data_IF_598555375610
#
_entry.id   IF_598555375610
#
_cell.length_a   1.000
_cell.length_b   1.000
_cell.length_c   1.000
_cell.angle_alpha   90.00
_cell.angle_beta   90.00
_cell.angle_gamma   90.00
#
_symmetry.space_group_name_H-M   'P 1'
#
loop_
_entity.id
_entity.type
_entity.pdbx_description
1 polymer ?
#
# COMPACT_ATOMS: atom_id res chain seq x y z
N UNK A 1 -13.90 4.07 17.33
CA UNK A 1 -13.30 5.22 16.44
C UNK A 1 -14.19 4.59 14.86
N UNK A 2 -15.17 5.46 14.88
CA UNK A 2 -16.62 4.60 13.88
C UNK A 2 -15.73 5.42 12.95
N UNK A 3 -15.18 4.38 11.67
CA UNK A 3 -14.86 4.80 10.19
C UNK A 3 -16.26 5.09 9.13
N UNK A 4 -16.70 6.08 10.12
CA UNK A 4 -17.82 7.01 8.61
C UNK A 4 -16.88 6.77 7.43
N UNK A 5 -17.30 5.77 6.21
CA UNK A 5 -17.42 5.91 5.18
C UNK A 5 -18.09 6.88 4.63
N UNK A 6 -17.68 8.42 4.58
CA UNK A 6 -18.05 9.47 3.70
C UNK A 6 -17.77 8.50 2.20
N UNK A 7 -18.57 8.25 1.64
CA UNK A 7 -19.25 7.82 -0.20
C UNK A 7 -18.92 9.65 -0.68
N UNK A 8 -17.60 9.39 -0.97
CA UNK A 8 -17.71 11.17 -1.89
C UNK A 8 -18.48 10.97 -3.21
N UNK A 9 -19.55 11.65 -2.72
CA UNK A 9 -20.74 12.56 -4.42
C UNK A 9 -19.21 12.42 -5.48
N UNK A 10 -20.04 11.93 -6.69
CA UNK A 10 -19.53 11.95 -7.88
C UNK A 10 -20.25 13.41 -8.49
N UNK A 11 -19.49 14.18 -9.49
CA UNK A 11 -19.85 15.32 -10.41
C UNK A 11 -20.17 14.40 -11.63
N UNK A 12 -21.49 15.53 -12.33
CA UNK A 12 -22.13 14.98 -13.58
C UNK A 12 -21.10 14.15 -15.34
N UNK A 13 -19.76 14.80 -14.77
CA UNK A 13 -18.40 14.78 -15.97
C UNK A 13 -18.11 13.28 -15.60
N UNK A 14 -18.10 12.83 -14.07
CA UNK A 14 -17.46 11.47 -14.19
C UNK A 14 -19.05 10.34 -14.07
N UNK A 15 -19.97 11.04 -13.79
CA UNK A 15 -20.96 9.82 -13.96
C UNK A 15 -21.29 9.40 -15.33
N UNK A 16 -21.07 10.76 -16.36
CA UNK A 16 -21.17 10.30 -17.71
C UNK A 16 -20.14 9.39 -18.23
N UNK A 17 -19.15 9.57 -17.90
CA UNK A 17 -18.04 8.70 -18.27
C UNK A 17 -18.15 6.94 -17.75
N UNK A 18 -18.54 6.92 -16.54
CA UNK A 18 -19.13 5.48 -15.83
C UNK A 18 -19.89 5.11 -16.29
N UNK A 19 -21.25 5.67 -16.73
CA UNK A 19 -22.01 5.03 -17.55
C UNK A 19 -22.18 4.99 -19.06
N UNK A 20 -20.85 5.88 -19.86
CA UNK A 20 -20.80 5.67 -21.32
C UNK A 20 -21.77 6.58 -21.52
N UNK A 21 -22.08 8.07 -21.30
CA UNK A 21 -23.69 8.87 -22.05
C UNK A 21 -23.25 10.36 -21.88
N UNK A 22 -23.55 10.63 -23.13
CA UNK A 22 -23.51 11.95 -23.15
C UNK A 22 -23.89 12.97 -21.69
N UNK A 23 -23.10 13.92 -21.32
CA UNK A 23 -23.91 14.68 -20.12
C UNK A 23 -25.54 15.04 -20.14
N UNK A 24 -25.52 15.67 -21.72
CA UNK A 24 -26.92 16.26 -22.29
C UNK A 24 -27.93 15.11 -21.76
N UNK A 25 -27.94 14.13 -22.46
CA UNK A 25 -28.34 12.90 -22.08
C UNK A 25 -28.99 12.22 -20.61
N UNK A 26 -27.58 12.60 -19.53
CA UNK A 26 -27.68 12.32 -18.03
C UNK A 26 -28.81 13.40 -17.23
N UNK A 27 -28.41 14.51 -17.79
CA UNK A 27 -29.21 15.40 -17.32
C UNK A 27 -31.06 15.89 -17.99
N UNK A 28 -31.20 15.25 -19.06
CA UNK A 28 -32.58 14.53 -19.36
C UNK A 28 -32.78 13.66 -17.87
N UNK A 29 -32.32 12.33 -18.37
CA UNK A 29 -32.57 10.99 -17.38
C UNK A 29 -32.87 11.78 -16.03
N UNK A 30 -32.02 12.84 -15.35
CA UNK A 30 -32.03 12.97 -13.99
C UNK A 30 -33.35 14.08 -13.79
N UNK A 31 -33.61 14.77 -14.85
CA UNK A 31 -34.66 15.57 -15.11
C UNK A 31 -36.21 15.04 -14.95
N UNK A 32 -35.92 13.26 -15.64
CA UNK A 32 -37.09 12.78 -15.74
C UNK A 32 -37.35 11.86 -13.95
N UNK A 33 -36.39 11.60 -13.63
CA UNK A 33 -36.47 10.82 -12.47
C UNK A 33 -36.37 11.83 -11.16
N UNK A 34 -36.13 13.41 -11.50
CA UNK A 34 -37.19 14.20 -10.05
C UNK A 34 -38.52 14.38 -10.71
N UNK A 35 -38.87 13.98 -11.92
CA UNK A 35 -40.67 13.87 -11.82
C UNK A 35 -41.09 13.10 -11.37
N UNK A 36 -40.53 11.82 -11.32
CA UNK A 36 -40.89 10.67 -10.26
C UNK A 36 -40.46 10.83 -8.62
N UNK A 37 -40.18 12.08 -8.37
CA UNK A 37 -39.62 12.03 -6.82
C UNK A 37 -38.72 11.93 -6.13
N UNK A 38 -37.30 11.65 -6.85
CA UNK A 38 -36.23 11.24 -7.35
C UNK A 38 -35.80 12.16 -6.80
N UNK A 39 -35.15 13.08 -5.68
CA UNK A 39 -34.35 13.96 -4.88
C UNK A 39 -33.00 13.71 -5.06
N UNK A 40 -31.84 14.36 -6.31
CA UNK A 40 -30.48 14.24 -6.01
C UNK A 40 -29.85 15.62 -4.85
N UNK A 41 -28.74 15.51 -4.38
CA UNK A 41 -28.32 16.24 -3.44
C UNK A 41 -27.51 17.38 -4.28
N UNK A 42 -27.59 18.49 -3.97
CA UNK A 42 -26.99 19.87 -4.58
C UNK A 42 -25.80 20.23 -3.56
N UNK A 43 -24.69 20.79 -4.31
CA UNK A 43 -23.95 21.08 -3.62
C UNK A 43 -24.06 22.92 -3.55
N UNK A 44 -23.14 23.59 -2.78
CA UNK A 44 -23.81 25.19 -2.35
C UNK A 44 -23.80 26.58 -3.43
N UNK A 45 -23.62 25.25 -5.01
CA UNK A 45 -23.46 26.22 -6.40
C UNK A 45 -24.95 25.73 -7.01
N UNK A 46 -25.45 24.42 -6.15
CA UNK A 46 -26.84 24.05 -6.70
C UNK A 46 -26.50 23.02 -8.47
N UNK A 47 -24.89 22.27 -8.01
CA UNK A 47 -24.45 21.32 -9.37
C UNK A 47 -25.06 20.26 -8.10
N UNK A 48 -25.70 19.44 -9.01
CA UNK A 48 -26.45 17.94 -8.62
C UNK A 48 -24.60 16.92 -8.38
N UNK A 49 -24.74 16.64 -6.99
CA UNK A 49 -23.73 15.33 -6.40
C UNK A 49 -24.42 14.24 -6.26
N UNK A 50 -23.90 12.93 -7.05
CA UNK A 50 -24.39 11.95 -7.43
C UNK A 50 -23.70 10.49 -6.34
N UNK A 51 -24.43 10.11 -5.32
CA UNK A 51 -23.57 8.68 -4.92
C UNK A 51 -24.05 8.04 -5.31
N UNK A 52 -23.11 6.44 -5.11
CA UNK A 52 -23.22 5.42 -5.22
C UNK A 52 -24.77 4.75 -6.01
N UNK A 53 -26.34 5.19 -4.46
CA UNK A 53 -26.98 4.44 -5.36
C UNK A 53 -27.64 5.14 -6.66
N UNK A 54 -27.15 6.92 -6.46
CA UNK A 54 -28.04 7.58 -7.49
C UNK A 54 -27.77 6.67 -9.49
N UNK A 55 -25.97 6.55 -9.38
CA UNK A 55 -24.99 6.16 -10.11
C UNK A 55 -26.05 4.56 -10.32
N UNK A 56 -26.19 3.89 -9.65
CA UNK A 56 -26.49 2.41 -9.75
C UNK A 56 -28.20 2.66 -10.69
N UNK A 57 -28.61 3.30 -10.10
CA UNK A 57 -30.63 3.73 -10.30
C UNK A 57 -30.01 4.16 -12.25
N UNK A 58 -29.42 5.00 -12.72
CA UNK A 58 -29.11 5.45 -13.24
C UNK A 58 -28.47 4.17 -14.59
N UNK A 59 -27.34 3.20 -14.05
CA UNK A 59 -27.01 2.32 -14.87
C UNK A 59 -28.25 1.54 -14.97
N UNK A 60 -29.08 1.45 -13.99
CA UNK A 60 -29.86 -0.25 -14.02
C UNK A 60 -31.19 0.81 -15.05
N UNK A 61 -31.54 1.67 -15.54
CA UNK A 61 -31.96 2.48 -16.56
C UNK A 61 -32.06 2.61 -17.43
N UNK A 62 -30.30 2.97 -17.87
CA UNK A 62 -29.46 2.75 -19.48
C UNK A 62 -29.87 1.08 -19.67
N UNK A 63 -29.69 0.10 -18.79
CA UNK A 63 -29.96 -1.41 -18.84
C UNK A 63 -30.99 -1.65 -19.56
N UNK A 64 -32.50 -1.12 -18.80
CA UNK A 64 -33.55 -1.14 -19.45
C UNK A 64 -33.75 -0.89 -20.75
N UNK A 65 -33.60 0.10 -20.83
CA UNK A 65 -33.79 1.05 -22.15
C UNK A 65 -32.89 0.51 -23.44
N UNK A 66 -31.79 -0.28 -23.06
CA UNK A 66 -30.99 -0.67 -24.16
C UNK A 66 -31.66 -2.60 -24.62
N UNK A 67 -32.51 -2.73 -23.82
CA UNK A 67 -32.96 -3.96 -24.20
C UNK A 67 -34.39 -3.20 -25.21
N UNK A 68 -34.96 -2.46 -25.26
CA UNK A 68 -35.25 -1.51 -26.49
C UNK A 68 -37.02 -1.86 -26.45
N UNK A 69 -37.23 -2.54 -25.07
CA UNK A 69 -39.07 -2.87 -24.53
C UNK A 69 -39.13 -1.90 -23.63
N UNK A 70 -38.47 -0.82 -23.00
CA UNK A 70 -39.05 -0.56 -22.29
C UNK A 70 -39.11 1.31 -22.73
N UNK A 71 -39.77 1.86 -22.55
CA UNK A 71 -39.24 3.87 -22.66
C UNK A 71 -38.88 3.93 -21.15
N UNK A 72 -38.67 5.27 -21.30
CA UNK A 72 -37.91 6.29 -20.08
C UNK A 72 -38.61 6.22 -18.67
N UNK A 73 -39.75 6.76 -19.14
CA UNK A 73 -40.27 6.64 -17.80
C UNK A 73 -41.09 5.29 -17.40
N UNK A 74 -41.14 4.12 -18.27
CA UNK A 74 -41.18 2.86 -17.84
C UNK A 74 -39.83 2.48 -17.17
N UNK A 75 -38.79 2.42 -17.39
CA UNK A 75 -37.70 2.02 -17.25
C UNK A 75 -37.62 2.32 -15.75
N UNK A 76 -37.66 4.14 -15.22
CA UNK A 76 -37.50 4.82 -14.28
C UNK A 76 -38.52 4.22 -13.36
N UNK A 77 -39.90 4.00 -13.60
CA UNK A 77 -40.82 3.35 -12.69
C UNK A 77 -40.10 1.69 -12.54
N UNK A 78 -39.83 1.03 -13.16
CA UNK A 78 -39.41 -0.18 -13.04
C UNK A 78 -38.34 -0.51 -12.02
N UNK A 79 -37.39 0.41 -12.14
CA UNK A 79 -36.10 0.29 -11.21
C UNK A 79 -36.46 1.46 -9.97
N UNK A 80 -37.36 1.97 -9.65
CA UNK A 80 -37.69 2.99 -8.92
C UNK A 80 -38.68 1.53 -8.12
N UNK A 81 -39.43 0.99 -8.20
CA UNK A 81 -39.88 -0.27 -7.64
C UNK A 81 -39.07 -1.40 -7.20
N UNK A 82 -38.66 -1.63 -8.12
CA UNK A 82 -37.53 -2.93 -7.65
C UNK A 82 -36.46 -2.60 -6.73
N UNK A 83 -35.75 -1.36 -6.43
CA UNK A 83 -35.54 -0.89 -5.68
C UNK A 83 -36.00 -0.41 -4.11
N UNK A 84 -37.35 -0.33 -4.19
CA UNK A 84 -38.27 0.67 -3.16
C UNK A 84 -37.71 1.77 -2.70
N UNK A 85 -37.54 2.37 -3.67
CA UNK A 85 -37.35 3.73 -3.85
C UNK A 85 -38.37 4.33 -4.03
N UNK A 86 -39.34 4.60 -3.76
CA UNK A 86 -40.65 5.34 -3.86
C UNK A 86 -41.18 6.14 -2.62
N UNK A 87 -41.54 7.20 -2.72
CA UNK A 87 -41.56 8.22 -1.49
C UNK A 87 -40.82 8.78 -1.18
N UNK A 88 -40.72 8.63 0.68
CA UNK A 88 -39.56 9.51 1.70
C UNK A 88 -38.46 9.15 1.79
N UNK A 89 -37.87 7.23 0.83
CA UNK A 89 -36.86 6.70 0.79
C UNK A 89 -35.95 7.07 -0.92
N UNK A 90 -36.91 7.75 -1.24
CA UNK A 90 -36.12 8.70 -2.99
C UNK A 90 -34.97 10.02 -2.96
N UNK A 91 -34.70 9.64 -1.58
CA UNK A 91 -33.61 11.06 -1.62
C UNK A 91 -32.12 10.70 -1.34
N UNK A 92 -31.30 10.71 -1.82
CA UNK A 92 -29.68 11.30 -1.80
C UNK A 92 -29.33 11.63 -0.57
N UNK A 93 -28.38 10.75 0.16
CA UNK A 93 -27.16 11.43 1.00
C UNK A 93 -26.76 11.75 2.07
N UNK A 94 -27.77 12.40 3.17
CA UNK A 94 -27.30 12.43 4.33
C UNK A 94 -28.61 11.85 5.49
N UNK A 95 -28.08 10.74 6.04
CA UNK A 95 -29.34 10.41 7.54
C UNK A 95 -30.75 10.06 6.94
N UNK A 96 -30.87 9.09 6.50
CA UNK A 96 -32.43 8.17 7.28
C UNK A 96 -31.77 7.68 8.48
N UNK A 97 -31.42 8.36 9.53
CA UNK A 97 -31.74 7.75 10.77
C UNK A 97 -32.71 8.31 11.76
N UNK A 98 -33.84 7.38 11.88
CA UNK A 98 -34.68 7.77 12.40
C UNK A 98 -35.97 8.79 11.66
N UNK A 99 -36.96 7.91 11.05
CA UNK A 99 -38.24 8.29 11.42
C UNK A 99 -39.24 7.18 11.29
N UNK A 100 -39.95 6.19 12.03
CA UNK A 100 -41.35 5.64 12.08
C UNK A 100 -41.30 4.81 11.03
N UNK A 101 -40.96 3.66 11.08
CA UNK A 101 -41.42 2.37 10.51
C UNK A 101 -42.56 2.00 11.47
N UNK A 102 -43.45 2.74 10.95
CA UNK A 102 -45.40 1.81 11.74
C UNK A 102 -45.38 0.43 10.51
N UNK A 103 -44.69 -0.41 10.56
CA UNK A 103 -44.89 -1.92 9.71
C UNK A 103 -46.32 -1.91 10.03
N UNK A 104 -47.40 -1.86 9.05
CA UNK A 104 -48.55 -2.66 9.26
C UNK A 104 -48.41 -4.15 8.98
N UNK A 105 -48.80 -4.58 9.59
CA UNK A 105 -48.82 -6.37 9.48
C UNK A 105 -49.55 -7.10 8.47
N UNK A 106 -48.59 -7.18 7.67
CA UNK A 106 -49.44 -8.25 6.22
C UNK A 106 -49.04 -9.41 6.52
N UNK A 107 -49.96 -10.41 6.55
CA UNK A 107 -49.07 -11.79 7.13
C UNK A 107 -48.50 -12.44 5.93
N UNK A 108 -47.33 -12.64 5.87
CA UNK A 108 -46.68 -13.95 5.33
C UNK A 108 -45.14 -13.66 4.89
N UNK A 109 -44.12 -13.97 5.67
CA UNK A 109 -42.47 -14.36 5.23
C UNK A 109 -42.22 -15.06 6.29
N UNK A 110 -42.34 -16.39 6.52
CA UNK A 110 -41.34 -17.24 7.52
C UNK A 110 -40.07 -18.04 6.52
N UNK A 111 -40.42 -18.39 5.63
CA UNK A 111 -39.30 -18.77 4.80
C UNK A 111 -38.12 -17.80 4.34
N UNK A 112 -39.01 -16.67 4.02
CA UNK A 112 -38.27 -15.13 3.51
C UNK A 112 -37.00 -14.89 4.65
N UNK A 113 -37.58 -14.77 5.71
CA UNK A 113 -36.94 -13.75 6.85
C UNK A 113 -35.72 -15.21 7.27
N UNK A 114 -36.14 -16.49 7.18
CA UNK A 114 -34.92 -17.51 7.40
C UNK A 114 -33.73 -17.04 6.48
N UNK A 115 -34.41 -17.41 5.44
CA UNK A 115 -32.83 -17.11 4.27
C UNK A 115 -32.49 -16.28 4.44
N UNK A 116 -32.69 -14.87 4.71
CA UNK A 116 -32.45 -13.65 4.95
C UNK A 116 -31.65 -13.72 6.17
N UNK A 117 -32.07 -13.87 7.44
CA UNK A 117 -30.99 -14.63 8.42
C UNK A 117 -30.05 -15.52 8.14
N UNK A 118 -30.13 -16.59 7.11
CA UNK A 118 -29.05 -17.50 6.96
C UNK A 118 -27.67 -16.95 6.18
N UNK A 119 -28.65 -16.18 5.40
CA UNK A 119 -27.12 -15.01 4.23
C UNK A 119 -26.93 -14.29 5.32
N UNK A 120 -27.11 -13.69 6.72
CA UNK A 120 -26.36 -12.58 7.06
C UNK A 120 -25.29 -13.39 7.96
N UNK A 121 -25.80 -14.43 8.77
CA UNK A 121 -24.89 -15.57 9.51
C UNK A 121 -23.82 -16.00 8.28
N UNK A 122 -24.26 -16.31 7.29
CA UNK A 122 -23.10 -16.45 6.38
C UNK A 122 -21.92 -15.40 6.26
N UNK A 123 -22.46 -14.20 5.76
CA UNK A 123 -21.73 -13.17 5.37
C UNK A 123 -21.11 -12.34 6.62
N UNK A 124 -21.69 -12.66 7.71
CA UNK A 124 -20.65 -12.37 9.06
C UNK A 124 -19.76 -13.30 9.40
N UNK A 125 -19.55 -14.67 9.09
CA UNK A 125 -18.81 -15.73 9.00
C UNK A 125 -17.84 -15.50 8.49
N UNK A 126 -18.30 -15.22 6.78
CA UNK A 126 -17.28 -15.32 5.93
C UNK A 126 -16.43 -13.18 6.66
N UNK A 127 -17.04 -12.49 6.52
CA UNK A 127 -16.15 -11.54 7.18
C UNK A 127 -15.38 -11.17 8.16
N UNK A 128 -15.93 -12.35 9.54
CA UNK A 128 -14.42 -12.58 10.31
C UNK A 128 -13.53 -13.51 9.59
N UNK A 129 -13.57 -14.30 8.88
CA UNK A 129 -12.87 -15.20 8.11
C UNK A 129 -12.06 -14.19 7.39
N UNK A 130 -12.46 -13.13 6.75
CA UNK A 130 -11.18 -12.61 6.10
C UNK A 130 -10.71 -11.53 6.53
N UNK A 131 -11.30 -10.67 7.65
CA UNK A 131 -10.62 -10.17 9.13
C UNK A 131 -9.31 -10.35 9.48
N UNK A 132 -9.66 -12.05 9.89
CA UNK A 132 -8.92 -12.82 10.38
C UNK A 132 -7.76 -12.97 9.38
N UNK A 133 -7.57 -13.37 8.08
CA UNK A 133 -7.12 -13.37 7.23
C UNK A 133 -5.78 -12.03 6.82
N UNK A 134 -6.48 -10.97 7.13
CA UNK A 134 -6.03 -9.84 6.89
C UNK A 134 -5.09 -9.28 7.62
N UNK A 135 -5.30 -9.73 8.70
CA UNK A 135 -4.75 -9.60 10.49
C UNK A 135 -3.27 -10.15 10.06
N UNK A 136 -3.10 -11.74 10.04
CA UNK A 136 -2.67 -12.56 9.62
C UNK A 136 -1.23 -11.91 8.33
N UNK A 137 -2.25 -11.33 7.01
CA UNK A 137 -1.26 -10.90 6.12
C UNK A 137 -0.43 -9.79 6.42
N UNK A 138 -1.35 -8.69 7.44
CA UNK A 138 -0.43 -7.51 8.06
C UNK A 138 0.34 -7.66 8.90
N UNK A 139 0.17 -9.11 9.43
CA UNK A 139 1.99 -10.10 10.96
C UNK A 139 2.61 -10.14 9.84
N UNK A 140 2.65 -11.09 8.73
CA UNK A 140 3.07 -11.89 7.92
C UNK A 140 4.44 -10.40 6.65
N UNK A 141 3.35 -9.23 6.67
CA UNK A 141 4.20 -8.03 5.89
C UNK A 141 4.73 -7.12 7.29
N UNK A 142 4.68 -7.14 8.11
CA UNK A 142 5.48 -6.40 9.39
C UNK A 142 6.85 -7.59 9.57
N UNK A 143 6.81 -8.67 9.61
CA UNK A 143 8.06 -9.45 9.56
C UNK A 143 8.65 -10.00 8.56
N UNK A 144 8.28 -9.29 7.37
CA UNK A 144 8.92 -9.32 6.47
C UNK A 144 9.97 -7.69 6.14
N UNK A 145 8.99 -7.01 6.27
CA UNK A 145 9.91 -5.57 6.50
C UNK A 145 11.19 -5.31 7.51
N UNK A 146 10.66 -6.22 8.97
CA UNK A 146 11.48 -6.34 10.04
C UNK A 146 12.96 -7.00 9.00
N UNK A 147 12.79 -8.36 8.60
CA UNK A 147 13.46 -8.97 8.17
C UNK A 147 14.64 -8.38 7.27
N UNK A 148 14.03 -7.53 6.14
CA UNK A 148 14.36 -7.03 5.12
C UNK A 148 15.76 -6.09 5.86
N UNK A 149 15.26 -5.12 6.38
CA UNK A 149 15.82 -4.18 7.27
C UNK A 149 16.90 -4.91 8.04
N UNK A 150 16.71 -5.84 8.82
CA UNK A 150 17.87 -6.37 9.28
C UNK A 150 19.17 -6.82 8.77
N UNK A 151 18.66 -7.73 7.47
CA UNK A 151 19.43 -8.41 6.53
C UNK A 151 20.07 -6.97 5.51
N UNK A 152 19.31 -5.75 5.38
CA UNK A 152 20.21 -4.60 4.99
C UNK A 152 21.39 -4.15 5.90
N UNK A 153 21.35 -4.05 7.33
CA UNK A 153 22.12 -3.56 8.15
C UNK A 153 22.87 -4.74 8.26
N UNK A 154 22.95 -6.16 8.33
CA UNK A 154 24.14 -7.24 8.50
C UNK A 154 24.68 -6.82 7.27
N UNK A 155 24.28 -6.52 5.43
CA UNK A 155 25.37 -6.51 4.65
C UNK A 155 26.09 -4.96 4.72
N UNK A 156 25.42 -3.92 5.00
CA UNK A 156 26.22 -2.79 5.50
C UNK A 156 27.06 -2.68 6.32
N UNK A 157 27.08 -3.54 7.61
CA UNK A 157 28.18 -3.54 8.15
C UNK A 157 29.14 -4.49 8.13
N UNK A 158 28.78 -5.75 6.82
CA UNK A 158 29.71 -6.44 6.45
C UNK A 158 30.57 -5.83 5.45
N UNK A 159 30.04 -5.13 5.08
CA UNK A 159 30.87 -4.26 3.63
C UNK A 159 31.58 -3.22 4.54
N UNK A 160 31.02 -2.50 5.62
CA UNK A 160 32.29 -1.63 6.55
C UNK A 160 33.64 -2.31 6.91
N UNK A 161 33.22 -3.46 7.67
CA UNK A 161 33.83 -4.52 7.68
C UNK A 161 35.11 -4.99 7.00
N UNK A 162 34.65 -5.65 5.62
CA UNK A 162 35.66 -6.06 4.55
C UNK A 162 36.53 -4.73 3.93
N UNK A 163 36.07 -3.41 4.14
CA UNK A 163 36.05 -2.18 3.68
C UNK A 163 37.75 -1.61 4.84
N UNK A 164 37.50 -2.08 5.94
CA UNK A 164 38.53 -1.58 7.11
C UNK A 164 39.52 -2.99 7.07
N UNK A 165 39.36 -3.85 7.32
CA UNK A 165 40.11 -5.06 6.42
C UNK A 165 41.03 -4.41 5.24
N UNK A 166 40.35 -4.56 4.19
CA UNK A 166 41.57 -3.66 3.02
C UNK A 166 41.89 -3.01 3.11
N UNK A 167 41.84 -2.10 3.88
CA UNK A 167 42.88 -0.48 4.43
C UNK A 167 43.82 -1.47 5.15
N UNK A 168 43.69 -2.62 6.01
CA UNK A 168 44.28 -2.73 7.18
C UNK A 168 45.30 -3.48 6.84
N UNK A 169 45.11 -4.56 5.71
CA UNK A 169 46.18 -5.06 4.65
C UNK A 169 46.83 -4.30 3.82
N UNK A 170 46.44 -3.30 3.60
CA UNK A 170 47.07 -2.50 2.01
C UNK A 170 47.91 -1.69 3.08
N UNK A 171 47.81 -1.23 4.93
CA UNK A 171 48.50 -0.66 5.44
C UNK A 171 50.01 -1.52 5.56
N UNK A 172 49.48 -2.93 6.12
CA UNK A 172 50.62 -3.85 6.54
C UNK A 172 51.14 -4.26 5.20
N UNK A 173 50.59 -4.27 4.23
CA UNK A 173 51.80 -4.23 2.72
C UNK A 173 52.71 -2.94 2.12
N UNK A 174 51.58 -2.12 2.74
CA UNK A 174 52.94 -0.79 2.71
C UNK A 174 54.04 -0.82 3.67
N UNK A 175 53.79 -1.45 4.87
CA UNK A 175 54.92 -1.65 5.75
C UNK A 175 55.83 -2.48 5.58
N UNK A 176 55.53 -3.81 5.06
CA UNK A 176 56.44 -5.18 4.44
C UNK A 176 56.96 -4.45 3.28
N UNK A 177 56.76 -3.27 2.56
CA UNK A 177 57.66 -3.71 1.26
C UNK A 177 58.47 -2.06 1.50
N UNK A 178 58.30 -1.16 2.86
CA UNK A 178 59.05 -0.13 3.34
C UNK A 178 59.70 -1.20 4.38
N UNK A 179 59.88 -1.85 4.73
CA UNK A 179 60.78 -3.02 5.65
C UNK A 179 61.74 -3.84 4.51
N UNK A 180 61.13 -4.30 3.97
CA UNK A 180 61.48 -4.94 2.52
C UNK A 180 63.04 -3.78 1.80
N UNK A 181 62.28 -2.69 1.36
CA UNK A 181 63.65 -1.77 0.88
C UNK A 181 64.52 -1.03 1.95
N UNK A 182 64.12 -0.60 3.18
CA UNK A 182 65.18 -1.15 4.41
C UNK A 182 66.58 -1.80 4.29
N UNK A 183 65.83 -3.01 4.23
CA UNK A 183 66.90 -4.25 4.37
C UNK A 183 67.42 -4.41 2.82
N UNK A 184 66.99 -4.28 2.03
CA UNK A 184 67.77 -4.14 0.62
C UNK A 184 68.93 -2.81 0.54
N UNK A 185 68.78 -1.83 1.41
CA UNK A 185 69.54 -0.86 1.26
C UNK A 185 70.66 -1.32 2.17
N UNK A 186 70.29 -2.13 3.47
CA UNK A 186 71.60 -2.39 4.50
C UNK A 186 72.10 -3.30 3.60
N UNK A 187 72.07 -4.49 2.75
CA UNK A 187 72.75 -5.35 2.07
C UNK A 187 73.44 -4.46 1.08
N UNK A 188 73.02 -3.66 0.42
CA UNK A 188 73.49 -2.68 -0.61
C UNK A 188 75.30 -1.99 0.06
N UNK A 189 74.86 -1.76 1.20
CA UNK A 189 75.68 -0.69 2.29
C UNK A 189 76.51 -1.76 2.76
N UNK A 190 76.35 -2.94 2.74
CA UNK A 190 77.06 -4.01 3.42
C UNK A 190 77.74 -4.49 2.00
N UNK A 191 77.38 -4.84 1.02
CA UNK A 191 78.19 -5.17 -0.51
C UNK A 191 79.25 -4.13 -0.73
N UNK A 192 78.99 -2.95 -0.58
CA UNK A 192 79.64 -1.85 -0.78
C UNK A 192 80.84 -1.73 0.42
N UNK A 193 80.58 -1.74 1.82
CA UNK A 193 81.43 -2.13 2.38
C UNK A 193 82.41 -2.82 2.62
N UNK A 194 82.24 -4.41 1.66
CA UNK A 194 83.07 -5.45 1.60
C UNK A 194 84.72 -5.33 2.09
N UNK A 195 85.14 -3.99 1.87
CA UNK A 195 86.68 -3.61 2.03
C UNK A 195 86.89 -3.26 3.34
N UNK A 196 86.12 -2.83 4.16
CA UNK A 196 86.16 -2.32 5.57
C UNK A 196 85.27 -3.16 6.55
N UNK A 197 84.13 -3.73 5.91
CA UNK A 197 83.22 -4.42 6.87
C UNK A 197 83.63 -5.37 7.41
N UNK A 198 84.24 -6.41 7.00
CA UNK A 198 84.77 -7.78 6.96
C UNK A 198 85.96 -7.20 8.55
N UNK A 199 86.57 -6.30 8.41
CA UNK A 199 87.29 -5.63 9.73
C UNK A 199 86.32 -5.41 10.92
N UNK A 200 85.48 -4.52 10.64
CA UNK A 200 84.47 -3.88 11.37
C UNK A 200 83.17 -5.49 12.37
N UNK A 201 82.75 -5.99 11.36
CA UNK A 201 82.12 -6.88 12.27
C UNK A 201 82.82 -8.16 12.61
N UNK A 202 84.10 -8.40 11.97
CA UNK A 202 84.76 -9.16 13.14
C UNK A 202 85.73 -8.30 14.53
N UNK A 203 85.93 -7.02 14.72
CA UNK A 203 85.77 -6.53 15.93
C UNK A 203 84.82 -6.05 16.84
N UNK A 204 83.60 -6.52 15.87
CA UNK A 204 82.51 -6.36 17.13
C UNK A 204 81.73 -7.89 17.36
N UNK A 205 82.48 -9.08 17.02
CA UNK A 205 81.67 -10.20 17.30
C UNK A 205 82.95 -10.85 17.67
N UNK A 206 84.31 -10.42 17.32
CA UNK A 206 85.79 -10.91 18.41
C UNK A 206 85.83 -10.41 19.55
N UNK A 207 85.07 -9.09 20.36
CA UNK A 207 85.46 -8.66 21.56
C UNK A 207 84.62 -9.30 22.76
N UNK A 208 85.78 -10.64 22.90
CA UNK A 208 85.37 -11.34 24.01
C UNK A 208 85.78 -10.71 25.47
N UNK A 209 85.09 -10.36 26.18
CA UNK A 209 84.97 -9.56 27.42
C UNK A 209 86.67 -10.28 28.42
N UNK A 210 87.67 -9.01 28.31
CA UNK A 210 88.94 -9.94 28.92
C UNK A 210 88.26 -9.51 30.35
N UNK A 211 88.59 -10.97 30.77
CA UNK A 211 88.13 -11.15 32.92
C UNK A 211 89.90 -10.53 33.05
N UNK A 212 89.64 -9.42 33.48
CA UNK A 212 90.97 -9.23 34.39
C UNK A 212 91.18 -10.21 36.06
N UNK A 213 92.00 -10.43 36.34
CA UNK A 213 92.20 -11.19 37.19
C UNK A 213 91.97 -10.04 38.73
#
# INVERSE_FOLDING_TARGET
MDQQQNEYGVFSSQVGEMLDINPNTLRTWCLELEKFDYNFERNKRSQRIYYTQDVEVLREMKNLMNTGTYTIQEAIKQVLEFKGLQGANAQTGSVLEQKNAVMTRDETPNALNQMNMTLLETASARMSELVEQQSQIMMQNKQIVSMLLDERAAKEQAEIDRELEKRENEKLRGQLDEMQSKIDKIFEYVEDSKGESKTFLQKLFNRSPKKSL
#
